data_IF_883418420073
#
_entry.id   IF_883418420073
#
_cell.length_a   1.000
_cell.length_b   1.000
_cell.length_c   1.000
_cell.angle_alpha   90.00
_cell.angle_beta   90.00
_cell.angle_gamma   90.00
#
_symmetry.space_group_name_H-M   'P 1'
#
loop_
_entity.id
_entity.type
_entity.pdbx_description
1 polymer ?
#
# COMPACT_ATOMS: atom_id res chain seq x y z
N UNK A 1 -14.36 2.70 15.23
CA UNK A 1 -14.29 3.45 13.94
C UNK A 1 -13.93 2.25 13.20
N UNK A 2 -14.57 2.62 12.11
CA UNK A 2 -14.94 1.26 10.90
C UNK A 2 -13.34 1.42 9.61
N UNK A 3 -12.58 0.23 9.78
CA UNK A 3 -12.08 0.00 8.79
C UNK A 3 -12.22 -0.47 7.67
N UNK A 4 -13.57 -0.49 7.34
CA UNK A 4 -13.87 0.42 6.23
C UNK A 4 -13.70 1.82 5.89
N UNK A 5 -12.74 2.22 6.77
CA UNK A 5 -12.93 3.50 6.54
C UNK A 5 -11.54 4.13 7.01
N UNK A 6 -10.11 3.08 6.67
CA UNK A 6 -9.25 3.41 6.37
C UNK A 6 -8.95 3.50 5.13
N UNK A 7 -9.67 5.41 4.94
CA UNK A 7 -9.57 5.83 4.02
C UNK A 7 -7.82 5.78 3.13
N UNK A 8 -7.13 5.12 2.73
CA UNK A 8 -5.94 5.05 2.23
C UNK A 8 -5.44 6.44 2.20
N UNK A 9 -6.37 7.70 1.21
CA UNK A 9 -6.45 8.45 1.03
C UNK A 9 -6.09 9.71 2.42
N UNK A 10 -7.20 9.60 3.29
CA UNK A 10 -6.94 10.57 4.80
C UNK A 10 -5.53 9.57 5.41
N UNK A 11 -4.91 8.76 5.54
CA UNK A 11 -4.06 8.14 6.29
C UNK A 11 -2.81 8.31 5.58
N UNK A 12 -2.94 8.46 4.58
CA UNK A 12 -1.31 8.48 3.66
C UNK A 12 -1.31 9.76 2.53
N UNK A 13 -2.44 9.79 1.79
CA UNK A 13 -2.17 10.62 0.79
C UNK A 13 -2.86 12.13 1.47
N UNK A 14 -3.70 12.43 2.33
CA UNK A 14 -4.00 13.74 3.24
C UNK A 14 -2.59 14.00 3.84
N UNK A 15 -2.22 13.13 4.51
CA UNK A 15 -0.71 13.76 4.98
C UNK A 15 0.14 14.06 4.14
N UNK A 16 0.20 13.22 3.24
CA UNK A 16 1.28 13.29 2.17
C UNK A 16 1.01 14.77 1.08
N UNK A 17 0.00 15.23 1.34
CA UNK A 17 -0.53 16.04 0.27
C UNK A 17 -0.53 17.43 0.98
N UNK A 18 -0.48 17.34 2.77
CA UNK A 18 -0.76 18.25 3.92
C UNK A 18 0.96 19.15 3.69
N UNK A 19 2.08 17.72 3.81
CA UNK A 19 3.15 17.84 4.06
C UNK A 19 3.81 18.87 2.29
N UNK A 20 3.55 18.20 1.31
CA UNK A 20 3.88 18.79 0.06
C UNK A 20 3.02 20.27 0.17
N UNK A 21 1.59 20.54 0.62
CA UNK A 21 0.98 21.59 0.62
C UNK A 21 1.60 22.85 1.80
N UNK A 22 2.13 22.02 2.57
CA UNK A 22 2.93 22.71 3.75
C UNK A 22 4.43 23.38 3.58
N UNK A 23 5.07 22.49 2.64
CA UNK A 23 6.70 22.47 1.89
C UNK A 23 6.20 23.89 1.35
N UNK A 24 5.41 23.96 0.21
CA UNK A 24 4.88 24.98 -0.65
C UNK A 24 5.07 26.60 -0.29
N UNK A 25 4.19 26.18 0.72
CA UNK A 25 3.64 27.47 1.42
C UNK A 25 5.07 28.15 2.63
N UNK A 26 5.75 27.12 2.62
CA UNK A 26 6.85 28.01 3.97
C UNK A 26 8.31 28.17 2.67
N UNK A 27 8.08 27.51 1.51
CA UNK A 27 8.95 28.29 0.24
C UNK A 27 8.41 29.72 -0.17
N UNK A 28 7.40 29.74 -0.38
CA UNK A 28 6.40 31.12 -0.80
C UNK A 28 6.98 32.19 -0.03
N UNK A 29 6.58 31.74 1.80
CA UNK A 29 7.06 32.45 2.32
C UNK A 29 8.40 32.93 2.39
N UNK A 30 9.23 31.92 2.27
CA UNK A 30 10.85 32.10 2.25
C UNK A 30 11.31 33.36 1.06
N UNK A 31 10.28 33.64 -0.01
CA UNK A 31 11.22 33.80 -1.09
C UNK A 31 10.47 35.23 -0.91
N UNK A 32 9.83 35.69 0.17
CA UNK A 32 9.46 36.98 0.59
C UNK A 32 10.65 37.42 1.19
N UNK A 33 12.10 36.86 1.86
CA UNK A 33 13.12 36.93 2.52
C UNK A 33 13.95 38.01 1.63
N UNK A 34 14.62 38.84 2.45
CA UNK A 34 15.59 39.78 1.85
C UNK A 34 16.96 38.84 1.02
N UNK A 35 17.40 37.55 1.62
CA UNK A 35 18.55 36.34 1.62
C UNK A 35 17.48 35.20 1.16
N UNK A 36 16.51 35.84 0.13
CA UNK A 36 15.90 34.30 -0.60
C UNK A 36 16.60 33.09 -1.72
N UNK A 37 17.45 34.22 -2.42
CA UNK A 37 18.54 33.39 -3.11
C UNK A 37 19.50 32.63 -2.69
N UNK A 38 19.95 32.57 -1.77
CA UNK A 38 20.74 31.96 -0.85
C UNK A 38 20.01 30.43 0.07
N UNK A 39 19.00 30.72 0.55
CA UNK A 39 18.30 29.62 1.25
C UNK A 39 18.07 28.62 0.31
N UNK A 40 18.18 28.24 -0.66
CA UNK A 40 18.02 27.02 -1.50
C UNK A 40 19.36 26.04 -1.31
N UNK A 41 20.03 26.97 -0.76
CA UNK A 41 21.54 26.20 -0.70
C UNK A 41 22.03 26.19 0.64
N UNK A 42 21.25 26.72 1.55
CA UNK A 42 20.95 26.97 3.04
C UNK A 42 20.94 25.45 3.68
N UNK A 43 21.98 25.12 4.82
CA UNK A 43 22.10 23.81 5.81
C UNK A 43 21.59 24.00 7.24
N UNK A 44 21.57 23.24 8.03
CA UNK A 44 21.40 23.32 9.21
C UNK A 44 22.59 22.50 10.11
N UNK A 45 23.50 22.02 9.41
CA UNK A 45 24.79 21.64 9.56
C UNK A 45 25.46 21.39 8.56
N UNK A 46 26.80 21.58 8.51
CA UNK A 46 28.05 21.91 7.48
C UNK A 46 27.56 20.35 6.43
N UNK A 47 27.52 18.96 7.57
CA UNK A 47 27.36 17.63 6.72
C UNK A 47 26.01 17.49 6.16
N UNK A 48 25.33 18.31 6.36
CA UNK A 48 23.58 18.12 6.16
C UNK A 48 22.83 18.59 4.56
N UNK A 49 22.53 17.95 3.68
CA UNK A 49 21.53 18.27 2.50
C UNK A 49 21.48 19.83 2.50
N UNK A 50 21.73 20.76 1.47
CA UNK A 50 20.72 21.76 1.29
C UNK A 50 19.26 21.54 1.13
N UNK A 51 18.59 22.93 1.29
CA UNK A 51 17.09 22.99 1.37
C UNK A 51 16.47 22.24 0.32
N UNK A 52 17.06 22.76 -1.12
CA UNK A 52 16.51 22.05 -1.80
C UNK A 52 16.77 20.51 -2.31
N UNK A 53 17.50 20.02 -1.43
CA UNK A 53 17.80 18.51 -1.83
C UNK A 53 16.84 17.66 -0.75
N UNK A 54 16.56 18.62 0.26
CA UNK A 54 15.00 18.11 0.79
C UNK A 54 14.05 18.44 0.16
N UNK A 55 13.49 19.37 -0.49
CA UNK A 55 12.84 19.33 -1.06
C UNK A 55 12.32 18.54 -2.23
N UNK A 56 13.81 18.30 -2.81
CA UNK A 56 13.64 16.93 -4.36
C UNK A 56 13.41 15.59 -3.50
N UNK A 57 13.70 15.31 -1.95
CA UNK A 57 13.52 14.04 -1.69
C UNK A 57 11.98 13.96 -1.24
N UNK A 58 11.39 14.86 -1.22
CA UNK A 58 9.51 15.11 -0.72
C UNK A 58 8.97 14.53 -1.88
N UNK A 59 9.29 15.29 -2.85
CA UNK A 59 8.87 15.29 -4.48
C UNK A 59 9.04 13.70 -4.84
N UNK A 60 10.04 13.41 -4.86
CA UNK A 60 10.07 11.50 -5.16
C UNK A 60 10.13 10.74 -4.34
N UNK A 61 9.62 10.84 -2.95
CA UNK A 61 9.23 10.22 -1.47
C UNK A 61 7.80 9.72 -2.35
N UNK A 62 7.05 11.09 -2.72
CA UNK A 62 5.38 11.10 -2.96
C UNK A 62 5.26 10.50 -4.21
N UNK A 63 5.77 10.84 -5.27
CA UNK A 63 6.16 10.22 -6.60
C UNK A 63 5.96 8.15 -6.83
N UNK A 64 6.88 8.17 -6.30
CA UNK A 64 7.08 6.80 -5.71
C UNK A 64 5.87 6.01 -4.83
N UNK A 65 5.42 6.99 -3.82
CA UNK A 65 4.24 6.07 -3.42
C UNK A 65 3.03 5.81 -3.65
N UNK A 66 2.63 6.92 -4.28
CA UNK A 66 1.25 6.56 -5.48
C UNK A 66 1.62 5.93 -6.42
N UNK A 67 2.86 5.20 -6.87
CA UNK A 67 2.73 4.39 -7.72
C UNK A 67 3.09 2.48 -7.11
N UNK A 68 3.40 3.12 -6.17
CA UNK A 68 3.41 1.52 -5.87
C UNK A 68 2.25 0.70 -5.07
N UNK A 69 1.81 1.42 -4.00
CA UNK A 69 0.53 0.62 -3.41
C UNK A 69 -0.84 0.33 -4.29
N UNK A 70 -1.39 1.71 -4.66
CA UNK A 70 -2.44 1.47 -5.46
C UNK A 70 -2.25 0.73 -7.06
N UNK A 71 -1.25 0.58 -7.74
CA UNK A 71 -0.78 -0.09 -8.48
C UNK A 71 -1.36 -2.03 -8.19
N UNK A 72 -0.46 -2.18 -7.11
CA UNK A 72 -1.03 -4.13 -6.97
C UNK A 72 -1.79 -4.88 -6.04
N UNK A 73 -2.65 -3.92 -5.73
CA UNK A 73 -4.70 -3.89 -5.36
C UNK A 73 -5.27 -3.99 -6.54
N UNK A 74 -4.87 -2.58 -6.94
CA UNK A 74 -6.07 -2.67 -8.43
C UNK A 74 -5.85 -3.21 -9.58
N UNK A 75 -4.17 -4.15 -9.15
CA UNK A 75 -3.88 -4.72 -10.52
C UNK A 75 -4.76 -6.24 -10.32
N UNK A 76 -4.37 -6.44 -8.94
CA UNK A 76 -5.13 -7.86 -8.61
C UNK A 76 -6.74 -7.65 -8.96
N UNK A 77 -7.23 -6.74 -8.25
CA UNK A 77 -8.49 -6.83 -8.73
C UNK A 77 -9.01 -6.47 -10.30
N UNK A 78 -8.42 -5.90 -11.02
CA UNK A 78 -8.41 -6.17 -12.03
C UNK A 78 -8.12 -7.19 -12.88
N UNK A 79 -7.25 -8.02 -12.36
CA UNK A 79 -7.09 -9.82 -13.14
C UNK A 79 -8.36 -10.27 -12.64
N UNK A 80 -8.98 -10.08 -11.43
CA UNK A 80 -9.77 -11.06 -10.98
C UNK A 80 -11.23 -10.75 -11.93
N UNK A 81 -11.48 -9.81 -12.03
CA UNK A 81 -12.68 -9.23 -12.53
C UNK A 81 -12.66 -9.26 -14.03
N UNK A 82 -11.42 -9.26 -14.42
CA UNK A 82 -11.18 -9.88 -16.07
C UNK A 82 -11.41 -11.03 -16.48
N UNK A 83 -11.22 -12.29 -15.35
CA UNK A 83 -11.04 -13.33 -15.37
C UNK A 83 -11.94 -13.98 -15.62
N UNK A 84 -12.30 -15.27 -16.81
CA UNK A 84 -12.80 -15.61 -16.95
C UNK A 84 -13.70 -17.10 -16.41
N UNK A 85 -14.61 -17.15 -15.82
CA UNK A 85 -15.40 -18.36 -14.65
C UNK A 85 -15.04 -19.44 -15.06
N UNK A 86 -15.21 -19.56 -16.43
CA UNK A 86 -15.07 -21.24 -17.16
C UNK A 86 -13.85 -21.52 -17.01
N UNK A 87 -12.96 -20.58 -17.56
CA UNK A 87 -11.34 -21.33 -18.06
C UNK A 87 -10.87 -21.40 -16.02
N UNK A 88 -11.25 -20.38 -14.90
CA UNK A 88 -11.04 -20.68 -13.67
C UNK A 88 -11.75 -22.01 -13.15
N UNK A 89 -13.14 -22.33 -13.65
CA UNK A 89 -13.69 -23.92 -13.12
C UNK A 89 -12.47 -25.68 -13.72
N UNK A 90 -12.26 -25.10 -15.39
CA UNK A 90 -11.65 -25.90 -15.97
C UNK A 90 -10.22 -26.38 -15.10
N UNK A 91 -9.24 -25.07 -14.81
CA UNK A 91 -8.01 -25.29 -14.06
C UNK A 91 -8.20 -25.32 -12.60
N UNK A 92 -9.61 -25.65 -12.06
CA UNK A 92 -9.65 -25.63 -10.76
C UNK A 92 -9.84 -27.36 -10.83
N UNK A 93 -10.95 -27.76 -12.11
CA UNK A 93 -11.16 -29.29 -12.29
C UNK A 93 -9.81 -30.13 -12.25
N UNK A 94 -9.51 -30.06 -12.73
CA UNK A 94 -8.18 -30.92 -13.90
C UNK A 94 -6.40 -30.26 -13.61
N UNK A 95 -6.42 -29.31 -12.95
CA UNK A 95 -5.34 -28.47 -12.94
C UNK A 95 -4.16 -29.77 -11.64
N UNK A 96 -3.06 -29.41 -12.00
CA UNK A 96 -1.64 -29.56 -10.88
C UNK A 96 -1.44 -28.20 -10.76
N UNK A 97 -0.62 -28.64 -9.67
CA UNK A 97 0.47 -27.74 -9.31
C UNK A 97 1.90 -28.17 -8.71
N UNK A 98 3.13 -27.39 -8.75
CA UNK A 98 3.70 -27.69 -7.77
C UNK A 98 4.32 -26.71 -6.78
N UNK A 99 3.43 -26.80 -5.51
CA UNK A 99 3.15 -25.57 -4.55
C UNK A 99 4.77 -25.69 -4.44
N UNK A 100 5.45 -23.95 -4.07
CA UNK A 100 7.22 -23.77 -3.35
C UNK A 100 6.99 -24.71 -2.21
N UNK A 101 7.96 -25.52 -1.72
CA UNK A 101 7.76 -26.24 -0.74
C UNK A 101 9.52 -26.50 -0.50
N UNK A 102 9.76 -26.40 0.51
CA UNK A 102 11.16 -26.48 1.33
C UNK A 102 11.67 -28.12 1.26
N UNK A 103 11.01 -28.62 1.65
CA UNK A 103 10.95 -30.25 2.13
C UNK A 103 10.73 -31.40 1.03
N UNK A 104 10.50 -30.58 -0.22
CA UNK A 104 10.34 -31.46 -1.10
C UNK A 104 8.98 -31.04 -2.46
N UNK A 105 9.15 -31.16 -3.46
CA UNK A 105 8.06 -31.31 -4.74
C UNK A 105 7.53 -32.11 -4.71
N UNK A 106 6.22 -32.20 -4.51
CA UNK A 106 5.12 -33.10 -4.65
C UNK A 106 4.02 -32.13 -5.22
N UNK A 107 3.58 -32.35 -6.58
CA UNK A 107 2.60 -31.99 -7.45
C UNK A 107 1.30 -32.49 -6.82
N UNK A 108 0.59 -31.31 -6.77
CA UNK A 108 -0.54 -31.45 -5.66
C UNK A 108 -1.48 -30.93 -7.17
N UNK A 109 -2.92 -31.23 -6.29
CA UNK A 109 -4.10 -30.28 -7.81
C UNK A 109 -4.41 -29.39 -7.73
N UNK A 110 -4.87 -28.42 -8.14
CA UNK A 110 -5.09 -27.17 -7.72
C UNK A 110 -6.00 -26.87 -7.09
N UNK A 111 -7.42 -27.84 -6.79
CA UNK A 111 -8.19 -27.84 -6.05
C UNK A 111 -7.84 -27.97 -4.51
N UNK A 112 -6.74 -29.17 -4.35
CA UNK A 112 -6.33 -29.47 -3.45
C UNK A 112 -5.41 -28.12 -2.35
N UNK A 113 -4.33 -27.48 -3.32
CA UNK A 113 -3.83 -26.11 -2.96
C UNK A 113 -4.83 -25.10 -2.46
N UNK A 114 -5.43 -24.32 -3.42
CA UNK A 114 -6.52 -23.51 -3.42
C UNK A 114 -7.22 -23.56 -2.30
N UNK A 115 -8.04 -24.80 -1.97
CA UNK A 115 -9.04 -25.44 -0.99
C UNK A 115 -8.36 -25.54 0.35
N UNK A 116 -6.75 -26.04 0.81
CA UNK A 116 -6.44 -26.49 1.79
C UNK A 116 -5.29 -25.70 2.28
N UNK A 117 -4.17 -24.70 1.44
CA UNK A 117 -3.05 -23.89 1.77
C UNK A 117 -4.07 -22.98 1.35
N UNK A 118 -4.00 -22.00 0.38
CA UNK A 118 -3.93 -20.82 -0.36
C UNK A 118 -5.25 -20.02 0.20
N UNK A 119 -6.33 -20.60 0.44
CA UNK A 119 -7.14 -19.99 0.59
C UNK A 119 -7.84 -19.60 2.83
N UNK A 120 -7.03 -20.46 3.18
CA UNK A 120 -6.67 -20.56 4.82
C UNK A 120 -5.59 -19.59 4.83
N UNK A 121 -4.62 -19.28 4.19
CA UNK A 121 -3.58 -18.66 4.34
C UNK A 121 -4.37 -17.00 3.91
N UNK A 122 -4.56 -16.99 2.50
CA UNK A 122 -5.55 -15.93 2.56
C UNK A 122 -6.18 -15.09 3.86
N UNK A 123 -7.09 -15.83 4.32
CA UNK A 123 -7.67 -15.54 5.84
C UNK A 123 -7.19 -15.43 6.82
N UNK A 124 -5.94 -15.45 7.28
CA UNK A 124 -5.18 -15.00 8.05
C UNK A 124 -4.90 -13.85 7.84
N UNK A 125 -4.35 -13.78 6.82
CA UNK A 125 -3.41 -12.34 6.47
C UNK A 125 -4.87 -11.24 6.60
N UNK A 126 -6.00 -11.53 5.96
CA UNK A 126 -6.81 -10.75 5.79
C UNK A 126 -7.28 -10.27 7.85
N UNK A 127 -7.63 -11.38 8.79
CA UNK A 127 -7.88 -11.21 9.93
C UNK A 127 -6.61 -10.26 10.37
N UNK A 128 -5.56 -10.80 10.33
CA UNK A 128 -4.62 -9.65 10.56
C UNK A 128 -4.20 -8.23 10.39
N UNK A 129 -4.46 -7.97 8.87
CA UNK A 129 -4.97 -6.79 8.42
C UNK A 129 -6.47 -6.37 9.12
N UNK A 130 -7.40 -7.13 9.70
CA UNK A 130 -8.09 -6.40 10.01
C UNK A 130 -7.93 -6.03 12.14
N UNK A 131 -6.83 -6.61 12.17
CA UNK A 131 -6.46 -6.79 13.70
C UNK A 131 -5.72 -5.60 13.93
N UNK A 132 -4.71 -5.05 13.44
CA UNK A 132 -3.70 -4.14 13.23
C UNK A 132 -4.33 -2.79 13.43
N UNK A 133 -5.36 -2.34 12.72
CA UNK A 133 -5.66 -0.91 13.14
C UNK A 133 -6.21 -1.08 14.86
N UNK A 134 -7.35 -1.93 15.19
CA UNK A 134 -8.05 -2.15 16.17
C UNK A 134 -6.65 -2.30 17.23
N UNK A 135 -5.50 -2.45 17.11
CA UNK A 135 -4.61 -2.46 18.19
C UNK A 135 -4.29 -1.21 18.22
N UNK A 136 -4.13 -0.37 17.07
CA UNK A 136 -3.41 1.24 17.08
C UNK A 136 -4.85 2.27 17.44
N UNK A 137 -6.10 1.71 18.14
CA UNK A 137 -7.25 2.47 18.45
C UNK A 137 -8.14 3.09 17.34
N UNK A 138 -7.97 2.42 16.20
CA UNK A 138 -9.12 2.30 15.34
C UNK A 138 -10.08 1.27 15.45
N UNK A 139 -10.85 1.32 15.69
CA UNK A 139 -11.84 -0.19 16.11
C UNK A 139 -13.01 -0.39 14.52
N UNK A 140 -12.86 -1.28 13.49
CA UNK A 140 -13.07 -1.53 12.80
C UNK A 140 -14.87 -1.64 12.63
N UNK A 141 -15.38 -1.98 14.08
CA UNK A 141 -16.63 -2.99 14.08
C UNK A 141 -16.39 -4.37 13.19
N UNK A 142 -16.87 -5.21 14.07
CA UNK A 142 -17.41 -6.77 12.89
C UNK A 142 -17.45 -6.17 11.53
N UNK A 143 -18.49 -5.20 11.21
CA UNK A 143 -18.75 -5.16 9.75
C UNK A 143 -17.69 -4.57 8.87
N UNK A 144 -16.32 -4.32 9.50
CA UNK A 144 -15.36 -4.14 8.49
C UNK A 144 -14.31 -5.58 8.54
N UNK A 145 -14.76 -6.73 9.18
CA UNK A 145 -14.06 -8.21 8.61
C UNK A 145 -14.95 -8.82 7.71
N UNK A 146 -16.50 -8.36 7.78
CA UNK A 146 -17.49 -9.31 7.06
C UNK A 146 -18.24 -8.59 6.09
N UNK A 147 -18.28 -7.21 6.14
CA UNK A 147 -18.93 -6.61 5.14
C UNK A 147 -18.86 -6.08 3.64
N UNK A 148 -17.93 -7.71 3.44
CA UNK A 148 -17.71 -7.74 1.91
C UNK A 148 -17.98 -8.72 1.32
N UNK A 149 -18.90 -9.52 1.85
CA UNK A 149 -19.27 -10.85 2.08
C UNK A 149 -21.08 -10.65 1.39
#
# INVERSE_FOLDING_TARGET
>A
MNCSNINGYNAFFVPAYDVVATTLSLLRHAESAPNASSLLAARTHETMMPLSAHCGIVATCVYKLVSRVCNRLLAAQALLTATDKDVVNARIATGTLMPPSDDGETEVSVHVYVSSFNLPYLFFHLVTIYNIPREEGVDPGQNGLYGCF
#
